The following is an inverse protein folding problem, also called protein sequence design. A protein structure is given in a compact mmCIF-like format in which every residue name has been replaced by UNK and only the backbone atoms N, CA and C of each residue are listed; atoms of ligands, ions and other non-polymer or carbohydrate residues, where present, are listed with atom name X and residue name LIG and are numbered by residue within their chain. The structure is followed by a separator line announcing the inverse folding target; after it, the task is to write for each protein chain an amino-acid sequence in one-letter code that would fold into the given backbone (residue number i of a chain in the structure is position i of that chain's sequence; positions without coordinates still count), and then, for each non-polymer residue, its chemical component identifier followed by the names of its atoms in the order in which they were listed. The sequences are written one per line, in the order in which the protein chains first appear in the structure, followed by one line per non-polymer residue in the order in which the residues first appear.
data_IF_576410098826
#
_entry.id   IF_576410098826
#
_cell.length_a   1.000
_cell.length_b   1.000
_cell.length_c   1.000
_cell.angle_alpha   90.00
_cell.angle_beta   90.00
_cell.angle_gamma   90.00
#
_symmetry.space_group_name_H-M   'P 1'
#
loop_
_entity.id
_entity.type
_entity.pdbx_description
1 polymer ?
#
# COMPACT_ATOMS: atom_id res chain seq x y z
N UNK A 1 -14.42 4.10 4.08
CA UNK A 1 -14.28 4.68 4.85
C UNK A 1 -14.11 6.12 4.78
N UNK A 2 -13.12 6.29 3.53
CA UNK A 2 -12.67 7.83 3.92
C UNK A 2 -13.88 9.08 3.44
N UNK A 3 -14.88 8.52 3.03
CA UNK A 3 -16.20 9.23 2.44
C UNK A 3 -17.16 9.17 3.74
N UNK A 4 -17.60 7.86 3.74
CA UNK A 4 -18.75 8.09 4.83
C UNK A 4 -18.19 7.88 6.37
N UNK A 5 -17.10 7.74 6.74
CA UNK A 5 -16.64 7.49 7.92
C UNK A 5 -15.98 8.31 8.38
N UNK A 6 -14.75 9.31 7.72
CA UNK A 6 -14.00 10.16 7.94
C UNK A 6 -14.30 11.21 7.59
N UNK A 7 -15.30 11.51 6.59
CA UNK A 7 -15.74 12.97 5.67
C UNK A 7 -14.31 13.18 5.33
N UNK A 8 -13.41 12.72 4.65
CA UNK A 8 -12.57 13.70 4.10
C UNK A 8 -11.88 13.49 2.24
N UNK A 9 -13.20 12.26 2.19
CA UNK A 9 -13.05 12.72 0.50
C UNK A 9 -14.74 12.76 0.26
N UNK A 10 -15.00 13.07 -1.09
CA UNK A 10 -16.08 13.41 -1.53
C UNK A 10 -17.36 12.88 -1.71
N UNK A 11 -18.54 13.20 -1.10
CA UNK A 11 -19.69 12.35 -1.21
C UNK A 11 -20.10 12.22 0.70
N UNK A 12 -19.35 12.63 1.18
CA UNK A 12 -19.83 12.13 2.61
C UNK A 12 -19.66 13.64 3.80
N UNK A 13 -20.59 14.50 4.39
CA UNK A 13 -20.00 15.29 5.39
C UNK A 13 -20.69 14.61 6.55
N UNK A 14 -20.45 12.99 7.54
CA UNK A 14 -21.11 12.27 7.88
C UNK A 14 -21.39 12.99 9.62
N UNK A 15 -22.36 12.92 10.12
CA UNK A 15 -22.64 13.24 10.98
C UNK A 15 -22.18 12.31 12.51
N UNK A 16 -22.15 12.46 13.88
CA UNK A 16 -21.59 11.59 14.60
C UNK A 16 -22.43 10.10 14.79
N UNK A 17 -24.16 10.18 14.31
CA UNK A 17 -24.77 9.30 14.32
C UNK A 17 -24.50 8.45 13.30
N UNK A 18 -24.14 9.31 12.19
CA UNK A 18 -23.43 8.34 10.87
C UNK A 18 -22.47 7.55 11.07
N UNK A 19 -21.63 8.29 11.75
CA UNK A 19 -20.59 7.95 12.09
C UNK A 19 -20.52 6.62 12.58
N UNK A 20 -20.94 6.49 14.07
CA UNK A 20 -21.34 5.65 15.05
C UNK A 20 -22.27 4.40 14.76
N UNK A 21 -23.31 4.39 13.21
CA UNK A 21 -23.77 3.81 12.72
C UNK A 21 -23.16 3.06 11.57
N UNK A 22 -21.89 3.58 10.93
CA UNK A 22 -21.63 3.27 9.50
C UNK A 22 -21.13 1.95 9.82
N UNK A 23 -20.98 1.14 10.72
CA UNK A 23 -20.17 -0.02 10.46
C UNK A 23 -21.74 -1.37 10.60
N UNK A 24 -23.15 -0.64 11.11
CA UNK A 24 -23.54 -1.91 11.42
C UNK A 24 -24.57 -2.09 9.69
N UNK A 25 -24.85 -3.13 9.38
CA UNK A 25 -25.96 -3.09 8.01
C UNK A 25 -26.33 -2.69 7.27
N UNK A 26 -27.47 -1.62 8.40
CA UNK A 26 -28.27 -0.53 7.86
C UNK A 26 -27.01 0.82 7.99
N UNK A 27 -25.96 0.81 7.71
CA UNK A 27 -25.22 1.55 7.58
C UNK A 27 -24.74 2.56 6.82
N UNK A 28 -24.41 3.62 6.44
CA UNK A 28 -24.58 4.32 4.97
C UNK A 28 -22.94 3.66 4.48
N UNK A 29 -21.91 3.37 5.33
CA UNK A 29 -20.59 2.59 4.71
C UNK A 29 -21.24 1.07 4.29
N UNK A 30 -21.74 0.43 4.65
CA UNK A 30 -21.98 -1.08 4.23
C UNK A 30 -23.00 -1.13 3.05
N UNK A 31 -24.15 -0.03 3.36
CA UNK A 31 -24.83 0.18 1.94
C UNK A 31 -23.95 0.62 0.55
N UNK A 32 -23.01 1.40 1.29
CA UNK A 32 -22.25 1.67 -0.22
C UNK A 32 -21.54 0.74 -0.49
N UNK A 33 -20.76 -0.18 0.15
CA UNK A 33 -20.04 -1.12 -0.04
C UNK A 33 -21.46 -2.19 -1.21
N UNK A 34 -22.62 -2.61 -0.47
CA UNK A 34 -23.28 -3.23 -0.94
C UNK A 34 -24.01 -2.82 -2.52
N UNK A 35 -24.27 -1.80 -2.88
CA UNK A 35 -23.95 -1.27 -4.46
C UNK A 35 -23.22 -0.85 -4.96
N UNK A 36 -21.80 -0.62 -4.37
CA UNK A 36 -20.90 -0.91 -5.07
C UNK A 36 -20.53 -2.60 -5.77
N UNK A 37 -20.77 -3.32 -4.55
CA UNK A 37 -20.22 -4.81 -5.55
C UNK A 37 -21.61 -5.06 -6.16
N UNK A 38 -23.26 -4.58 -6.02
CA UNK A 38 -24.35 -4.81 -7.07
C UNK A 38 -23.31 -4.43 -8.37
N UNK A 39 -22.85 -3.17 -8.40
CA UNK A 39 -22.51 -2.42 -9.63
C UNK A 39 -21.46 -3.21 -10.31
N UNK A 40 -20.63 -3.93 -9.46
CA UNK A 40 -19.75 -4.97 -10.04
C UNK A 40 -19.69 -5.82 -10.84
N UNK A 41 -20.97 -6.80 -10.07
CA UNK A 41 -21.31 -8.01 -10.63
C UNK A 41 -22.13 -7.80 -12.25
N UNK A 42 -23.29 -6.91 -12.37
CA UNK A 42 -23.40 -6.02 -13.29
C UNK A 42 -22.64 -5.46 -14.54
N UNK A 43 -21.85 -4.90 -14.29
CA UNK A 43 -20.82 -4.79 -14.95
C UNK A 43 -20.03 -5.93 -15.48
N UNK A 44 -19.91 -6.58 -14.42
CA UNK A 44 -18.76 -7.89 -15.17
C UNK A 44 -20.02 -8.97 -16.26
N UNK A 45 -21.35 -9.14 -15.54
CA UNK A 45 -22.14 -9.74 -16.59
C UNK A 45 -22.21 -9.40 -17.57
N UNK A 46 -22.05 -7.43 -17.95
CA UNK A 46 -22.24 -7.13 -18.65
C UNK A 46 -21.08 -7.13 -19.95
N UNK A 47 -19.81 -7.21 -19.40
CA UNK A 47 -18.65 -6.43 -20.34
C UNK A 47 -18.58 -8.35 -20.55
N UNK A 48 -18.86 -9.76 -20.22
CA UNK A 48 -19.04 -10.59 -20.75
C UNK A 48 -19.46 -11.08 -21.43
N UNK A 49 -20.90 -9.97 -21.57
CA UNK A 49 -22.16 -10.64 -22.63
C UNK A 49 -21.19 -10.21 -23.98
N UNK A 50 -21.21 -9.06 -23.99
CA UNK A 50 -21.06 -7.84 -24.83
C UNK A 50 -19.82 -7.23 -25.44
N UNK A 51 -18.50 -8.16 -25.18
CA UNK A 51 -17.10 -7.66 -25.61
C UNK A 51 -16.77 -8.23 -26.59
N UNK A 52 -16.45 -7.52 -27.21
CA UNK A 52 -15.30 -8.52 -28.70
C UNK A 52 -14.36 -8.93 -28.49
N UNK A 53 -13.95 -8.99 -27.48
CA UNK A 53 -12.67 -9.55 -27.22
C UNK A 53 -12.85 -10.73 -26.71
N UNK A 54 -11.94 -11.58 -27.22
CA UNK A 54 -11.93 -13.20 -27.38
C UNK A 54 -11.74 -13.54 -26.06
N UNK A 55 -11.30 -13.01 -24.80
CA UNK A 55 -11.18 -13.03 -23.11
C UNK A 55 -11.05 -11.43 -22.47
N UNK A 56 -12.44 -11.36 -22.34
CA UNK A 56 -12.15 -10.06 -21.21
C UNK A 56 -12.07 -10.87 -19.87
N UNK A 57 -11.17 -10.22 -19.30
CA UNK A 57 -10.79 -10.13 -17.85
C UNK A 57 -11.16 -9.20 -16.83
N UNK A 58 -12.27 -9.04 -16.08
CA UNK A 58 -13.10 -8.48 -15.01
C UNK A 58 -12.39 -8.76 -13.67
N UNK A 59 -11.74 -7.49 -13.10
CA UNK A 59 -10.96 -7.83 -11.44
C UNK A 59 -11.78 -6.82 -11.06
N UNK A 60 -11.21 -6.51 -9.71
CA UNK A 60 -11.32 -5.13 -8.84
C UNK A 60 -9.85 -4.70 -8.49
N UNK A 61 -9.61 -3.34 -8.29
CA UNK A 61 -8.60 -2.74 -7.75
C UNK A 61 -8.61 -2.64 -6.06
N UNK A 62 -8.40 -3.53 -4.89
CA UNK A 62 -9.10 -3.37 -3.69
C UNK A 62 -7.66 -2.87 -3.00
N UNK A 63 -8.00 -1.55 -1.86
CA UNK A 63 -7.07 -1.31 -1.39
C UNK A 63 -6.74 -2.01 -0.34
N UNK A 64 -5.26 -2.52 0.58
CA UNK A 64 -4.98 -3.02 1.25
C UNK A 64 -4.09 -2.55 2.15
N UNK A 65 -4.42 -2.34 3.42
CA UNK A 65 -3.29 -1.16 4.44
C UNK A 65 -3.00 -2.32 5.12
N UNK A 66 -1.74 -2.82 5.63
CA UNK A 66 -1.08 -3.42 6.86
C UNK A 66 -1.41 -2.32 7.87
N UNK A 67 -2.14 -3.04 9.01
CA UNK A 67 -2.38 -2.52 10.28
C UNK A 67 -1.54 -3.25 11.18
N UNK A 68 -0.81 -2.04 12.01
CA UNK A 68 -0.28 -2.76 13.27
C UNK A 68 -1.01 -1.96 14.57
N UNK A 69 -0.99 -2.57 15.10
CA UNK A 69 -0.87 -1.94 16.66
C UNK A 69 0.01 -0.98 17.19
N UNK A 70 -0.14 0.03 18.35
CA UNK A 70 1.15 0.69 18.66
C UNK A 70 1.25 -0.13 19.82
N UNK A 71 0.62 -0.48 20.79
CA UNK A 71 1.12 -1.10 21.59
C UNK A 71 -0.68 -3.11 21.74
N UNK A 72 -0.18 -3.10 22.89
CA UNK A 72 -1.46 -4.75 23.28
C UNK A 72 -2.65 -4.09 23.10
N UNK A 73 -3.20 -2.71 23.93
CA UNK A 73 -4.55 -2.56 24.02
C UNK A 73 -5.57 -1.99 22.94
N UNK A 74 -4.46 -1.83 21.64
CA UNK A 74 -4.86 -1.36 20.59
C UNK A 74 -4.75 -2.97 19.21
N UNK A 75 -5.00 -3.88 20.00
CA UNK A 75 -4.99 -5.15 18.75
C UNK A 75 -6.62 -5.43 18.81
N UNK A 76 -7.24 -5.12 19.60
CA UNK A 76 -9.03 -5.72 19.49
C UNK A 76 -9.16 -3.98 18.22
N UNK A 77 -9.05 -2.72 17.99
CA UNK A 77 -8.96 -1.70 17.25
C UNK A 77 -8.63 -2.45 15.61
N UNK A 78 -7.45 -2.82 16.03
CA UNK A 78 -6.52 -3.48 14.74
C UNK A 78 -8.15 -4.53 14.24
N UNK A 79 -7.92 -5.35 14.68
CA UNK A 79 -8.97 -6.95 14.45
C UNK A 79 -10.33 -6.18 13.69
N UNK A 80 -10.99 -5.40 14.67
CA UNK A 80 -11.94 -4.68 14.00
C UNK A 80 -12.07 -4.27 12.72
N UNK A 81 -10.94 -3.04 12.96
CA UNK A 81 -10.82 -2.36 11.03
C UNK A 81 -10.57 -3.59 10.30
N UNK A 82 -9.62 -4.38 10.70
CA UNK A 82 -9.30 -5.58 9.65
C UNK A 82 -10.55 -6.10 9.25
N UNK A 83 -11.22 -6.59 9.94
CA UNK A 83 -12.73 -7.38 9.87
C UNK A 83 -13.72 -6.66 8.84
N UNK A 84 -13.71 -5.04 8.83
CA UNK A 84 -14.14 -4.69 8.18
C UNK A 84 -13.83 -4.24 6.05
N UNK A 85 -12.27 -4.15 6.26
CA UNK A 85 -11.38 -3.38 5.59
C UNK A 85 -11.08 -4.14 4.68
N UNK A 86 -10.32 -5.60 5.04
CA UNK A 86 -9.92 -6.86 4.30
C UNK A 86 -10.54 -7.08 3.30
N UNK A 87 -11.53 -8.00 3.99
CA UNK A 87 -12.45 -9.61 3.05
C UNK A 87 -13.70 -9.00 2.66
N UNK A 88 -14.24 -8.48 3.17
CA UNK A 88 -15.67 -8.58 3.33
C UNK A 88 -16.36 -7.98 1.67
N UNK A 89 -15.62 -6.58 1.21
CA UNK A 89 -15.51 -6.32 -0.33
C UNK A 89 -15.58 -7.28 -1.33
N UNK A 90 -14.57 -7.91 -1.46
CA UNK A 90 -14.27 -9.19 -2.30
C UNK A 90 -15.00 -10.54 -2.06
N UNK A 91 -15.26 -10.54 -0.65
CA UNK A 91 -16.05 -11.74 -0.52
C UNK A 91 -17.26 -11.87 -1.43
N UNK A 92 -17.65 -10.45 -1.28
CA UNK A 92 -19.13 -10.20 -1.90
C UNK A 92 -18.67 -10.37 -3.36
N UNK A 93 -17.70 -9.68 -4.08
CA UNK A 93 -18.01 -10.30 -5.15
C UNK A 93 -17.15 -11.07 -5.99
N UNK A 94 -16.95 -12.18 -4.78
CA UNK A 94 -16.06 -13.67 -5.48
C UNK A 94 -16.29 -14.16 -6.65
N UNK A 95 -17.39 -14.46 -6.73
CA UNK A 95 -17.70 -15.03 -7.91
C UNK A 95 -18.39 -14.56 -9.45
N UNK A 96 -17.55 -13.18 -9.58
CA UNK A 96 -17.53 -12.11 -10.66
C UNK A 96 -16.11 -11.55 -10.31
N UNK A 97 -14.93 -12.33 -10.63
CA UNK A 97 -13.47 -11.75 -10.39
C UNK A 97 -12.70 -12.80 -11.41
N UNK A 98 -12.36 -12.24 -12.86
CA UNK A 98 -11.23 -13.30 -13.34
C UNK A 98 -9.80 -12.97 -12.52
N UNK A 99 -9.40 -12.11 -12.04
CA UNK A 99 -8.68 -11.92 -11.26
C UNK A 99 -8.94 -10.64 -9.84
N UNK A 100 -7.46 -11.02 -8.81
CA UNK A 100 -7.54 -10.15 -7.82
C UNK A 100 -6.61 -9.13 -8.18
N UNK A 101 -6.95 -7.81 -8.18
CA UNK A 101 -6.14 -6.61 -7.99
C UNK A 101 -6.01 -6.34 -6.47
N UNK A 102 -5.05 -5.87 -6.26
CA UNK A 102 -4.52 -5.28 -4.61
C UNK A 102 -3.53 -4.36 -5.15
N UNK A 103 -4.32 -2.73 -4.22
CA UNK A 103 -3.14 -1.76 -3.87
C UNK A 103 -2.94 -1.57 -2.54
N UNK A 104 -1.53 -1.65 -2.66
CA UNK A 104 -0.70 -1.26 -0.98
C UNK A 104 0.16 -0.51 -1.16
N UNK A 105 0.30 0.43 -0.37
CA UNK A 105 1.05 1.44 0.06
C UNK A 105 1.71 1.34 1.01
N UNK A 106 2.13 0.03 1.67
CA UNK A 106 2.41 0.12 3.16
C UNK A 106 1.86 0.26 4.57
N UNK A 107 1.87 0.57 5.63
CA UNK A 107 1.44 0.27 6.48
C UNK A 107 1.14 1.09 7.55
N UNK A 108 -0.05 1.14 7.92
CA UNK A 108 -0.74 2.37 9.07
C UNK A 108 -0.63 1.51 10.63
N UNK A 109 0.06 2.59 12.07
CA UNK A 109 0.02 2.06 13.12
C UNK A 109 -0.92 2.71 13.66
N UNK A 110 -2.11 2.22 14.24
CA UNK A 110 -3.27 2.29 14.90
C UNK A 110 -2.72 2.10 16.64
N UNK A 111 -3.56 3.43 17.27
CA UNK A 111 -3.60 3.60 18.75
C UNK A 111 -4.67 4.12 18.70
N UNK A 112 -5.83 3.77 19.76
CA UNK A 112 -7.30 3.74 20.19
C UNK A 112 -7.86 3.53 18.89
N UNK A 113 -7.95 5.26 18.61
CA UNK A 113 -9.25 5.07 17.66
C UNK A 113 -8.70 5.75 16.48
N UNK A 114 -7.26 5.75 16.37
CA UNK A 114 -6.46 7.04 15.28
C UNK A 114 -5.66 6.12 14.85
N UNK A 115 -5.02 6.62 13.69
CA UNK A 115 -3.11 6.85 12.93
C UNK A 115 -2.69 7.16 13.62
N UNK A 116 -1.24 6.16 14.19
CA UNK A 116 -0.33 7.13 14.90
C UNK A 116 1.01 7.43 14.53
N UNK A 117 1.62 8.11 14.20
CA UNK A 117 2.90 8.44 14.02
C UNK A 117 3.72 7.52 14.91
N UNK A 118 5.37 6.98 14.17
CA UNK A 118 6.41 6.10 15.08
C UNK A 118 7.48 6.83 14.32
N UNK A 119 8.14 7.50 15.45
CA UNK A 119 9.28 8.33 15.04
C UNK A 119 10.24 7.83 14.44
N UNK A 120 10.61 6.35 14.44
CA UNK A 120 11.62 5.39 13.91
C UNK A 120 11.48 4.66 12.82
N UNK A 121 9.84 4.53 12.50
CA UNK A 121 9.71 4.02 11.04
C UNK A 121 10.11 5.15 9.66
N UNK A 122 10.39 4.80 8.82
CA UNK A 122 10.04 5.86 7.61
C UNK A 122 8.89 5.39 7.02
N UNK A 123 8.43 6.93 6.39
CA UNK A 123 7.25 7.35 6.22
C UNK A 123 7.27 8.13 4.89
N UNK A 124 6.14 7.70 3.84
CA UNK A 124 5.88 8.60 2.73
C UNK A 124 5.37 9.30 3.46
N UNK A 125 5.44 11.15 1.64
CA UNK A 125 5.07 12.17 2.04
C UNK A 125 3.88 12.22 2.74
N UNK A 126 2.72 11.67 2.25
CA UNK A 126 1.33 11.53 3.02
C UNK A 126 1.36 10.26 4.07
N UNK A 127 1.96 9.86 4.52
CA UNK A 127 2.00 9.25 5.74
C UNK A 127 1.84 7.81 6.21
N UNK A 128 1.86 7.36 4.53
CA UNK A 128 2.15 5.76 4.83
C UNK A 128 3.46 5.51 5.50
N UNK A 129 3.93 4.19 6.22
CA UNK A 129 5.08 4.06 6.67
C UNK A 129 5.12 2.88 6.04
N UNK A 130 6.84 3.18 5.32
CA UNK A 130 6.93 1.86 4.34
C UNK A 130 7.31 0.27 4.89
N UNK A 131 6.58 -0.63 4.64
CA UNK A 131 6.62 -1.99 5.09
C UNK A 131 6.58 -2.71 3.87
N UNK A 132 7.71 -3.72 2.82
CA UNK A 132 7.73 -4.06 2.09
C UNK A 132 7.07 -5.43 2.54
N UNK A 133 7.81 -6.50 3.65
CA UNK A 133 6.63 -7.26 4.44
C UNK A 133 5.75 -7.43 4.53
N UNK A 134 4.67 -6.84 4.39
CA UNK A 134 3.59 -6.14 4.79
C UNK A 134 2.80 -6.79 3.62
N UNK A 135 3.63 -6.64 2.42
CA UNK A 135 2.37 -6.58 1.04
C UNK A 135 2.62 -8.47 0.75
N UNK A 136 4.07 -8.54 1.10
CA UNK A 136 4.01 -10.72 0.86
C UNK A 136 3.36 -11.21 2.03
N UNK A 137 3.56 -10.78 3.26
CA UNK A 137 1.75 -10.88 3.78
C UNK A 137 0.43 -11.16 3.44
N UNK A 138 0.41 -10.13 2.66
CA UNK A 138 -0.81 -9.46 2.17
C UNK A 138 -1.70 -10.61 0.90
N UNK A 139 -0.10 -10.76 0.10
CA UNK A 139 -0.46 -11.77 -0.72
C UNK A 139 -0.56 -13.29 -0.33
N UNK A 140 0.09 -13.54 0.53
CA UNK A 140 -0.06 -15.29 1.12
C UNK A 140 -1.45 -15.31 1.93
N UNK A 141 -2.00 -14.34 2.53
CA UNK A 141 -3.01 -14.44 3.47
C UNK A 141 -4.25 -14.04 1.94
N UNK A 142 -4.46 -13.44 1.28
CA UNK A 142 -5.23 -13.27 0.00
C UNK A 142 -4.82 -14.87 -0.82
N UNK A 143 -3.79 -15.17 -1.06
CA UNK A 143 -3.96 -16.29 -1.89
C UNK A 143 -4.59 -17.59 -0.84
N UNK A 144 -4.36 -17.53 0.60
CA UNK A 144 -4.79 -18.57 1.02
C UNK A 144 -6.31 -18.80 0.64
N UNK A 145 -6.76 -17.55 1.29
CA UNK A 145 -8.58 -17.53 1.60
C UNK A 145 -8.81 -17.52 0.03
N UNK A 146 -8.26 -17.36 -0.63
CA UNK A 146 -8.93 -17.07 -2.29
C UNK A 146 -8.42 -18.12 -3.41
N UNK A 147 -7.74 -19.13 -2.91
CA UNK A 147 -6.67 -19.97 -4.18
C UNK A 147 -8.01 -20.99 -4.53
N UNK A 148 -8.82 -21.32 -3.68
CA UNK A 148 -9.96 -21.88 -4.32
C UNK A 148 -10.96 -21.86 -6.09
N UNK A 149 -10.82 -19.79 -5.71
CA UNK A 149 -10.77 -19.97 -6.91
C UNK A 149 -10.39 -20.02 -8.15
N UNK A 150 -8.98 -19.97 -7.84
CA UNK A 150 -7.99 -20.63 -9.17
C UNK A 150 -8.18 -19.17 -10.31
N UNK A 151 -7.86 -17.75 -9.58
CA UNK A 151 -7.85 -16.84 -10.39
C UNK A 151 -6.41 -16.26 -10.01
N UNK A 152 -5.61 -15.59 -11.08
CA UNK A 152 -4.50 -15.05 -10.41
C UNK A 152 -4.75 -13.78 -9.88
N UNK A 153 -2.89 -13.13 -9.45
CA UNK A 153 -3.35 -11.97 -8.63
C UNK A 153 -2.63 -10.61 -9.26
N UNK A 154 -3.14 -9.19 -9.31
CA UNK A 154 -2.47 -7.97 -9.71
C UNK A 154 -1.93 -6.94 -8.70
N UNK A 155 -0.84 -6.89 -8.90
CA UNK A 155 -0.83 -5.59 -8.06
C UNK A 155 -1.23 -4.43 -8.44
N UNK A 156 -2.24 -3.94 -8.36
CA UNK A 156 -2.97 -2.63 -9.83
C UNK A 156 -2.45 -1.13 -9.06
N UNK A 157 -1.60 -1.31 -7.83
CA UNK A 157 -1.20 0.08 -7.45
C UNK A 157 -0.03 -0.42 -6.32
N UNK A 158 1.03 -0.22 -6.72
CA UNK A 158 2.20 0.15 -5.58
C UNK A 158 2.74 1.29 -5.72
N UNK A 159 3.46 2.28 -4.66
CA UNK A 159 3.89 3.33 -4.75
C UNK A 159 4.30 4.40 -3.45
N UNK A 160 4.89 4.42 -3.76
CA UNK A 160 5.46 6.15 -2.63
C UNK A 160 5.59 7.40 -2.94
N UNK A 161 4.75 8.39 -1.63
CA UNK A 161 4.97 9.84 -1.95
C UNK A 161 6.54 9.91 -1.98
N UNK A 162 7.29 11.01 -2.59
CA UNK A 162 8.39 11.11 -1.94
C UNK A 162 9.04 12.49 -3.99
N UNK A 163 9.45 13.02 -3.19
CA UNK A 163 9.75 14.29 -4.13
C UNK A 163 11.56 14.26 -4.61
N UNK A 164 11.67 13.59 -3.29
CA UNK A 164 13.17 13.62 -3.34
C UNK A 164 14.05 12.66 -4.33
N UNK A 165 13.19 11.78 -4.53
CA UNK A 165 13.08 10.06 -5.15
C UNK A 165 14.42 8.97 -4.47
N UNK A 166 14.34 9.82 -3.41
CA UNK A 166 15.49 9.06 -2.41
C UNK A 166 15.04 7.65 -1.58
N UNK A 167 13.67 7.72 -1.43
CA UNK A 167 12.69 6.36 -0.64
C UNK A 167 12.11 6.13 -1.53
N UNK A 168 11.82 5.99 -3.06
CA UNK A 168 11.32 5.16 -4.04
C UNK A 168 12.05 4.78 -4.61
N UNK A 169 13.68 4.87 -5.10
CA UNK A 169 14.17 3.55 -5.78
C UNK A 169 14.55 2.37 -4.74
N UNK A 170 14.43 2.69 -3.33
CA UNK A 170 15.06 1.29 -2.51
C UNK A 170 13.30 0.70 -2.23
N UNK A 171 11.94 1.67 -2.10
CA UNK A 171 10.68 0.98 -2.53
C UNK A 171 10.46 0.33 -3.49
N UNK A 172 10.76 0.19 -4.72
CA UNK A 172 10.28 -0.47 -6.16
C UNK A 172 11.18 -1.62 -5.74
N UNK A 173 11.93 -1.56 -5.40
CA UNK A 173 12.90 -2.67 -5.38
C UNK A 173 12.38 -3.98 -4.27
N UNK A 174 12.30 -3.39 -2.70
CA UNK A 174 12.02 -4.15 -1.96
C UNK A 174 10.86 -4.56 -2.22
N UNK A 175 9.97 -4.30 -2.42
CA UNK A 175 8.57 -4.65 -2.45
C UNK A 175 8.28 -5.35 -4.06
N UNK A 176 9.00 -5.27 -5.12
CA UNK A 176 9.36 -6.42 -6.40
C UNK A 176 9.59 -7.60 -5.44
N UNK A 177 11.07 -7.21 -4.64
CA UNK A 177 11.59 -8.57 -4.24
C UNK A 177 10.04 -9.42 -3.07
N UNK A 178 9.44 -8.61 -2.38
CA UNK A 178 8.53 -9.15 -1.48
C UNK A 178 7.23 -9.66 -2.87
N UNK A 179 7.04 -9.50 -3.87
CA UNK A 179 6.25 -9.85 -4.70
C UNK A 179 6.45 -11.37 -5.23
N UNK A 180 7.80 -11.09 -5.55
CA UNK A 180 8.88 -12.33 -6.11
C UNK A 180 8.57 -13.30 -5.32
N UNK A 181 9.16 -13.26 -3.82
CA UNK A 181 9.16 -14.03 -2.87
C UNK A 181 7.83 -14.47 -2.57
N UNK A 182 6.57 -13.78 -2.76
CA UNK A 182 5.10 -14.25 -2.30
C UNK A 182 4.94 -15.10 -3.93
N UNK A 183 5.54 -15.23 -5.13
CA UNK A 183 5.07 -15.69 -5.88
C UNK A 183 5.89 -17.11 -5.90
N UNK A 184 7.43 -17.50 -5.16
CA UNK A 184 8.27 -18.61 -5.02
C UNK A 184 6.99 -19.71 -3.83
N UNK A 185 6.56 -18.55 -3.23
CA UNK A 185 5.38 -19.72 -2.15
C UNK A 185 4.66 -20.07 -2.86
N UNK A 186 4.12 -19.45 -4.29
CA UNK A 186 2.55 -20.42 -5.09
C UNK A 186 1.76 -19.14 -5.50
N UNK A 187 1.95 -17.71 -5.05
CA UNK A 187 0.83 -17.20 -5.24
C UNK A 187 1.00 -16.62 -6.87
N UNK A 188 -0.03 -16.79 -7.92
CA UNK A 188 -0.13 -16.68 -8.74
C UNK A 188 -0.36 -14.91 -8.97
N UNK A 189 0.73 -14.04 -9.10
CA UNK A 189 1.10 -12.64 -9.55
C UNK A 189 1.59 -12.52 -10.96
N UNK A 190 0.38 -11.93 -11.90
CA UNK A 190 0.68 -11.89 -13.14
C UNK A 190 1.07 -10.45 -13.55
N UNK A 191 0.98 -9.93 -12.55
CA UNK A 191 1.11 -8.12 -13.44
C UNK A 191 1.66 -7.42 -11.63
N UNK A 192 2.21 -5.93 -12.02
CA UNK A 192 2.60 -5.35 -11.19
C UNK A 192 2.71 -3.78 -12.33
N UNK A 193 1.40 -2.93 -11.06
CA UNK A 193 1.42 -1.71 -11.40
C UNK A 193 1.83 -0.69 -10.46
N UNK A 194 3.33 0.32 -11.40
CA UNK A 194 3.68 1.42 -10.18
C UNK A 194 2.51 2.50 -10.06
N UNK A 195 2.11 2.81 -8.62
CA UNK A 195 1.87 4.67 -8.82
C UNK A 195 2.03 5.54 -8.61
N UNK A 196 2.71 6.17 -8.97
CA UNK A 196 2.22 6.71 -10.55
C UNK A 196 3.61 6.77 -11.88
N UNK A 197 2.60 6.78 -12.78
CA UNK A 197 3.43 7.47 -13.97
C UNK A 197 3.98 9.06 -13.66
N UNK A 198 3.04 10.15 -13.39
CA UNK A 198 2.96 10.60 -12.70
C UNK A 198 2.68 11.74 -11.82
N UNK A 199 3.73 12.75 -11.69
CA UNK A 199 2.68 13.70 -10.39
C UNK A 199 1.18 14.10 -10.47
N UNK A 200 0.06 13.80 -9.75
CA UNK A 200 -0.99 13.82 -10.07
C UNK A 200 -1.55 14.70 -9.04
N UNK A 201 -3.08 15.15 -9.08
CA UNK A 201 -3.21 15.62 -7.79
C UNK A 201 -4.36 14.61 -6.56
N UNK A 202 -3.51 14.44 -5.57
CA UNK A 202 -3.64 13.36 -4.66
C UNK A 202 -4.75 13.84 -3.71
N UNK A 203 -5.66 13.48 -4.30
CA UNK A 203 -7.05 14.00 -3.64
C UNK A 203 -7.12 15.05 -2.46
N UNK A 204 -7.18 14.66 -1.32
CA UNK A 204 -7.23 15.66 -0.25
C UNK A 204 -5.96 16.46 0.19
N UNK A 205 -5.03 15.29 -0.17
CA UNK A 205 -3.80 15.89 -0.11
C UNK A 205 -3.61 17.19 -1.23
N UNK A 206 -3.92 17.50 -2.26
CA UNK A 206 -4.05 18.12 -3.30
C UNK A 206 -2.23 17.78 -4.13
N UNK A 207 -1.80 18.98 -4.27
CA UNK A 207 -0.47 18.46 -5.59
C UNK A 207 0.72 18.68 -4.37
N UNK A 208 0.50 18.47 -3.04
CA UNK A 208 1.35 18.31 -2.17
C UNK A 208 2.70 17.17 -2.13
N UNK A 209 2.06 15.93 -2.08
CA UNK A 209 2.85 14.91 -1.82
C UNK A 209 2.92 14.01 -3.63
N UNK A 210 4.42 13.82 -3.76
CA UNK A 210 4.75 13.49 -5.41
C UNK A 210 4.81 11.71 -5.01
N UNK A 211 3.87 11.14 -6.21
CA UNK A 211 3.87 9.89 -6.40
C UNK A 211 4.44 9.73 -7.86
N UNK A 212 4.44 10.56 -8.93
CA UNK A 212 5.26 9.98 -9.86
C UNK A 212 6.72 9.83 -10.11
N UNK A 213 7.02 8.57 -11.06
CA UNK A 213 8.21 8.49 -11.62
C UNK A 213 8.81 9.96 -12.16
N UNK A 214 7.48 10.05 -13.05
CA UNK A 214 8.04 11.56 -13.53
C UNK A 214 7.31 13.04 -12.89
N UNK A 215 7.84 13.91 -12.68
CA UNK A 215 7.61 15.02 -12.40
C UNK A 215 7.24 16.06 -13.10
N UNK A 216 5.92 16.44 -12.84
CA UNK A 216 5.72 17.55 -13.72
C UNK A 216 5.39 19.14 -13.12
N UNK A 217 6.35 20.10 -13.88
CA UNK A 217 6.49 21.39 -13.58
C UNK A 217 5.31 22.19 -13.83
N UNK A 218 4.62 22.05 -12.97
CA UNK A 218 3.18 23.30 -13.24
C UNK A 218 3.14 24.09 -13.26
N UNK A 219 4.77 25.41 -13.15
CA UNK A 219 5.06 26.60 -13.68
C UNK A 219 5.44 26.73 -15.23
N UNK A 220 5.77 25.48 -15.53
CA UNK A 220 6.50 25.50 -16.89
C UNK A 220 5.50 24.28 -17.76
N UNK A 221 4.81 25.09 -18.19
CA UNK A 221 3.61 24.61 -19.43
C UNK A 221 3.70 23.09 -19.22
N UNK A 222 3.84 22.56 -17.96
CA UNK A 222 3.45 21.07 -17.68
C UNK A 222 4.25 20.94 -18.00
N UNK A 223 5.92 21.04 -18.17
CA UNK A 223 6.66 19.77 -18.84
C UNK A 223 6.94 18.63 -17.92
N UNK A 224 8.00 17.58 -18.24
CA UNK A 224 7.48 16.05 -17.96
C UNK A 224 9.22 16.09 -17.69
N UNK A 225 9.06 16.12 -16.30
CA UNK A 225 10.91 15.56 -15.96
C UNK A 225 11.22 13.99 -15.03
N UNK A 226 11.60 12.74 -15.72
CA UNK A 226 11.62 11.71 -15.69
C UNK A 226 12.75 12.02 -14.48
N UNK A 227 12.26 11.27 -13.15
CA UNK A 227 13.14 10.80 -11.59
C UNK A 227 13.78 9.86 -11.73
N UNK A 228 15.47 9.48 -10.90
CA UNK A 228 15.84 8.38 -11.14
C UNK A 228 15.03 7.17 -11.42
N UNK A 229 14.21 7.09 -10.14
CA UNK A 229 13.47 5.65 -10.05
C UNK A 229 12.56 5.28 -11.50
N UNK A 230 12.12 6.58 -12.12
CA UNK A 230 12.26 5.91 -13.52
C UNK A 230 12.43 5.45 -14.20
N UNK A 231 13.92 5.79 -14.36
CA UNK A 231 14.97 5.21 -15.44
C UNK A 231 15.61 3.45 -14.81
N UNK A 232 15.33 3.39 -12.94
CA UNK A 232 15.57 2.17 -12.49
C UNK A 232 14.59 1.29 -12.71
N UNK A 233 13.25 1.69 -12.55
CA UNK A 233 11.83 0.94 -12.40
C UNK A 233 12.10 0.22 -14.62
N UNK A 234 12.61 1.29 -15.10
CA UNK A 234 12.74 1.11 -16.96
C UNK A 234 13.71 -0.16 -17.35
N UNK A 235 14.65 -0.15 -16.25
CA UNK A 235 15.67 -1.22 -16.75
C UNK A 235 15.23 -2.53 -15.56
N UNK A 236 14.54 -2.12 -14.71
CA UNK A 236 13.81 -3.61 -13.97
C UNK A 236 12.61 -4.59 -14.77
N UNK A 237 12.00 -3.30 -15.41
CA UNK A 237 11.05 -3.99 -15.97
C UNK A 237 11.39 -4.39 -17.69
N UNK A 238 12.58 -3.64 -18.51
CA UNK A 238 13.10 -4.53 -19.72
C UNK A 238 13.75 -6.01 -19.22
N UNK A 239 14.70 -5.52 -18.04
CA UNK A 239 15.50 -6.70 -18.04
C UNK A 239 14.97 -7.73 -17.38
N UNK A 240 13.32 -7.71 -16.99
CA UNK A 240 13.36 -8.78 -15.87
C UNK A 240 13.82 -9.02 -14.27
N UNK A 241 14.76 -8.69 -14.03
CA UNK A 241 15.70 -8.37 -13.03
C UNK A 241 15.80 -7.54 -12.29
N UNK A 242 16.86 -7.60 -10.47
CA UNK A 242 16.63 -6.88 -9.83
C UNK A 242 18.48 -7.05 -9.47
N UNK A 243 19.14 -6.30 -10.10
CA UNK A 243 20.84 -6.40 -9.67
C UNK A 243 21.20 -6.09 -8.01
N UNK A 244 21.85 -6.97 -7.82
CA UNK A 244 22.67 -6.35 -6.01
C UNK A 244 23.49 -4.97 -6.17
N UNK A 245 23.68 -4.24 -7.33
CA UNK A 245 24.48 -3.34 -7.85
C UNK A 245 23.28 -1.70 -7.01
N UNK A 246 22.43 -2.54 -7.93
CA UNK A 246 21.10 -1.93 -7.94
C UNK A 246 20.51 -1.66 -6.38
N UNK A 247 20.31 -2.43 -5.97
CA UNK A 247 19.81 -2.58 -4.79
C UNK A 247 20.90 -2.00 -3.70
N UNK A 248 22.33 -1.66 -3.53
CA UNK A 248 23.10 -1.64 -2.83
C UNK A 248 23.68 -0.19 -3.07
N UNK A 249 23.00 0.38 -4.17
CA UNK A 249 23.23 2.04 -4.67
C UNK A 249 21.73 2.96 -3.82
N UNK A 250 21.02 1.97 -4.33
CA UNK A 250 19.78 2.83 -3.74
C UNK A 250 19.36 2.97 -2.43
N UNK A 251 20.55 1.86 -1.90
CA UNK A 251 20.37 1.81 -0.36
C UNK A 251 20.91 2.73 0.37
N UNK A 252 22.43 2.65 -0.10
CA UNK A 252 23.26 3.45 -0.12
C UNK A 252 22.83 5.27 0.00
N UNK A 253 22.41 5.41 -1.26
CA UNK A 253 21.86 6.90 -1.37
C UNK A 253 20.95 7.35 0.15
N UNK A 254 19.99 6.76 0.02
CA UNK A 254 19.17 6.75 1.34
C UNK A 254 19.49 6.75 2.75
N UNK A 255 20.75 5.87 2.92
CA UNK A 255 21.23 5.98 3.89
C UNK A 255 22.16 7.40 4.44
N UNK A 256 22.86 7.38 3.45
CA UNK A 256 23.79 8.61 3.59
C UNK A 256 22.80 9.98 4.14
N UNK A 257 21.23 9.57 3.38
CA UNK A 257 20.85 10.95 3.61
C UNK A 257 20.25 11.34 4.86
N UNK A 258 20.28 9.70 5.20
CA UNK A 258 20.07 9.55 6.88
C UNK A 258 21.16 10.37 7.78
N UNK A 259 22.07 9.78 7.41
CA UNK A 259 23.25 10.00 8.05
C UNK A 259 23.56 11.19 7.94
N UNK A 260 23.71 12.07 7.06
CA UNK A 260 23.55 13.78 6.31
C UNK A 260 22.70 14.58 7.48
N UNK A 261 21.36 13.84 7.76
CA UNK A 261 20.15 14.43 8.62
C UNK A 261 19.25 15.24 7.43
N UNK A 262 19.50 14.85 6.87
CA UNK A 262 18.87 15.81 5.89
C UNK A 262 17.30 15.59 5.92
N UNK A 263 16.14 16.17 5.42
CA UNK A 263 15.07 16.69 5.24
C UNK A 263 14.28 16.33 4.43
N UNK A 264 12.89 15.67 4.59
CA UNK A 264 12.27 15.56 2.98
C UNK A 264 10.57 16.64 3.56
N UNK A 265 10.03 16.82 2.59
CA UNK A 265 9.11 17.32 2.74
C UNK A 265 7.94 15.84 3.80
N UNK A 266 6.74 16.07 4.17
CA UNK A 266 5.92 15.08 4.78
C UNK A 266 4.64 16.08 5.37
N UNK A 267 3.48 16.04 4.56
CA UNK A 267 2.00 16.76 4.24
C UNK A 267 0.86 16.04 5.26
N UNK A 268 1.26 15.62 6.38
CA UNK A 268 0.18 15.25 7.65
C UNK A 268 0.70 15.65 8.61
N UNK A 269 -0.26 16.38 9.04
CA UNK A 269 -0.32 17.35 10.38
C UNK A 269 -0.53 16.00 11.34
N UNK A 270 0.55 16.41 12.46
CA UNK A 270 0.60 15.10 13.69
C UNK A 270 0.39 16.02 15.18
N UNK A 271 -0.48 15.72 15.65
CA UNK A 271 -0.71 16.07 16.98
C UNK A 271 0.37 16.13 18.25
N UNK A 272 0.01 16.85 19.46
CA UNK A 272 1.35 16.51 20.23
C UNK A 272 1.54 15.36 20.66
N UNK A 273 0.51 14.58 20.92
CA UNK A 273 0.62 13.20 20.87
C UNK A 273 1.07 12.07 20.32
N UNK A 274 1.28 12.30 18.67
CA UNK A 274 2.00 11.73 17.94
C UNK A 274 0.66 11.09 16.54
N UNK A 275 -0.97 11.69 17.11
CA UNK A 275 -2.16 10.95 15.92
C UNK A 275 -1.82 11.86 14.29
N UNK A 276 -2.02 11.48 13.74
CA UNK A 276 -2.25 11.59 12.07
C UNK A 276 -3.37 12.00 11.97
N UNK A 277 -3.75 13.12 11.35
CA UNK A 277 -5.23 13.40 10.85
C UNK A 277 -5.09 13.34 9.61
N UNK A 278 -6.28 12.86 8.82
CA UNK A 278 -7.05 12.78 7.98
C UNK A 278 -6.29 13.66 6.57
N UNK A 279 -6.51 14.77 6.83
CA UNK A 279 -6.03 15.76 6.01
C UNK A 279 -4.83 15.81 5.68
N UNK A 280 -4.72 16.38 4.72
CA UNK A 280 -3.04 16.74 4.26
C UNK A 280 -2.85 18.28 4.46
N UNK A 281 -1.66 19.00 4.31
CA UNK A 281 -1.29 20.08 4.50
C UNK A 281 -1.29 20.85 3.68
N UNK A 282 -1.42 21.96 3.25
CA UNK A 282 -0.93 22.47 2.62
C UNK A 282 0.60 23.16 1.80
N UNK A 283 1.08 23.17 3.19
CA UNK A 283 2.36 23.75 3.39
C UNK A 283 3.27 22.36 4.10
N UNK A 284 4.30 22.10 3.62
CA UNK A 284 5.08 20.43 4.17
C UNK A 284 5.77 20.89 5.66
N UNK A 285 5.84 20.17 6.53
CA UNK A 285 6.68 19.70 7.55
C UNK A 285 7.78 19.45 7.25
N UNK A 286 8.81 19.59 7.57
CA UNK A 286 10.30 18.71 7.11
C UNK A 286 10.34 17.69 8.16
N UNK A 287 10.55 16.34 7.36
CA UNK A 287 10.95 15.56 8.50
C UNK A 287 12.39 14.52 8.00
N UNK A 288 13.21 14.54 9.03
CA UNK A 288 14.25 13.63 8.96
C UNK A 288 14.03 12.67 8.09
N UNK A 289 15.02 12.11 7.52
CA UNK A 289 15.35 10.48 7.44
C UNK A 289 15.68 9.70 8.16
N UNK A 290 15.27 8.40 8.28
CA UNK A 290 15.46 7.77 9.30
C UNK A 290 16.62 6.38 9.03
N UNK A 291 17.38 6.53 10.21
CA UNK A 291 18.20 5.09 9.98
C UNK A 291 17.99 3.58 10.05
N UNK A 292 16.87 3.42 9.66
CA UNK A 292 16.01 1.91 9.71
C UNK A 292 15.68 1.41 8.45
N UNK A 293 16.59 -0.28 8.91
CA UNK A 293 16.86 -1.14 8.01
C UNK A 293 15.64 -1.78 7.30
N UNK A 294 15.01 -1.25 6.75
CA UNK A 294 13.28 -1.57 6.15
C UNK A 294 13.59 -2.79 4.83
N UNK A 295 14.72 -3.48 4.20
CA UNK A 295 15.18 -3.95 3.47
C UNK A 295 13.99 -5.43 3.24
N UNK A 296 13.38 -5.71 2.61
CA UNK A 296 12.71 -7.24 2.91
C UNK A 296 13.28 -8.06 3.72
N UNK A 297 12.60 -8.51 4.36
CA UNK A 297 12.90 -9.82 5.21
C UNK A 297 14.04 -9.30 6.63
N UNK A 298 14.47 -7.89 6.65
CA UNK A 298 15.08 -7.20 7.46
C UNK A 298 14.28 -6.22 8.26
N UNK A 299 12.84 -5.96 8.23
CA UNK A 299 12.20 -5.56 9.25
C UNK A 299 11.77 -5.99 10.71
N UNK A 300 12.32 -5.67 11.55
CA UNK A 300 11.80 -5.53 13.02
C UNK A 300 10.55 -4.96 13.52
N UNK A 301 9.86 -5.66 13.75
CA UNK A 301 8.82 -5.66 15.12
C UNK A 301 9.21 -5.44 16.45
N UNK A 302 8.77 -4.62 17.43
CA UNK A 302 8.86 -5.02 19.11
C UNK A 302 8.18 -6.03 19.33
N UNK A 303 9.23 -7.29 19.66
CA UNK A 303 9.06 -8.40 19.93
C UNK A 303 7.72 -8.90 20.73
N UNK A 304 7.14 -8.12 20.95
CA UNK A 304 5.70 -8.15 22.10
C UNK A 304 4.67 -8.55 20.93
N UNK A 305 4.93 -7.57 19.91
CA UNK A 305 3.45 -7.32 18.94
C UNK A 305 3.85 -8.54 17.81
N UNK A 306 5.53 -8.86 17.43
CA UNK A 306 5.18 -9.88 16.35
C UNK A 306 4.95 -11.42 16.60
N UNK A 307 4.57 -11.43 17.94
CA UNK A 307 4.24 -12.84 18.51
C UNK A 307 2.67 -12.75 18.12
N UNK A 308 1.92 -11.65 18.56
CA UNK A 308 0.75 -11.52 18.23
C UNK A 308 0.00 -11.65 16.83
N UNK A 309 0.76 -11.50 15.58
CA UNK A 309 0.63 -11.07 14.27
C UNK A 309 1.07 -12.41 13.26
N UNK A 310 1.82 -13.66 14.43
CA UNK A 310 2.24 -14.49 13.77
C UNK A 310 1.19 -15.97 14.57
N UNK A 311 0.27 -16.03 14.88
CA UNK A 311 -0.83 -16.66 16.04
C UNK A 311 -1.61 -17.05 14.41
N UNK A 312 -2.11 -16.46 13.44
CA UNK A 312 -3.16 -16.40 12.91
C UNK A 312 -2.50 -16.56 11.19
N UNK A 313 -1.20 -16.90 11.45
CA UNK A 313 -0.24 -17.37 10.04
C UNK A 313 0.10 -18.63 9.83
N UNK A 314 -0.13 -19.63 8.81
CA UNK A 314 0.19 -21.35 8.45
C UNK A 314 1.98 -20.69 8.90
N UNK A 315 2.11 -22.06 9.82
CA UNK A 315 3.51 -22.22 10.29
C UNK A 315 4.38 -21.82 8.68
N UNK A 316 5.32 -20.58 8.41
CA UNK A 316 6.29 -20.48 7.50
C UNK A 316 7.44 -21.17 8.16
N UNK A 317 7.69 -22.19 7.23
CA UNK A 317 8.87 -22.67 7.43
C UNK A 317 9.85 -21.39 6.98
N UNK A 318 10.80 -21.15 7.52
CA UNK A 318 11.82 -19.87 8.30
C UNK A 318 12.71 -19.42 6.35
N UNK A 319 12.23 -18.36 6.45
CA UNK A 319 13.02 -17.83 5.13
C UNK A 319 14.74 -18.71 4.75
N UNK A 320 14.65 -19.07 3.52
CA UNK A 320 16.20 -19.57 3.46
C UNK A 320 17.03 -18.83 3.64
N UNK A 321 17.69 -19.02 4.33
CA UNK A 321 18.91 -18.04 4.68
C UNK A 321 19.73 -17.33 3.19
N UNK A 322 20.38 -16.14 2.94
CA UNK A 322 20.91 -15.63 2.28
C UNK A 322 22.03 -16.40 1.12
N UNK A 323 22.23 -17.58 1.52
CA UNK A 323 23.46 -18.07 0.72
C UNK A 323 22.94 -19.18 -0.18
N UNK A 324 21.35 -19.12 -0.71
CA UNK A 324 20.68 -20.10 -1.24
C UNK A 324 20.25 -18.88 -2.48
N UNK A 325 20.30 -17.78 -3.14
CA UNK A 325 19.80 -17.18 -4.02
C UNK A 325 20.85 -17.47 -4.96
N UNK A 326 20.21 -18.44 -6.35
CA UNK A 326 21.23 -19.17 -7.56
C UNK A 326 21.61 -17.69 -8.31
N UNK A 327 23.13 -17.74 -8.29
CA UNK A 327 23.82 -16.52 -9.47
C UNK A 327 23.72 -17.50 -10.60
N UNK A 328 22.46 -16.82 -11.41
CA UNK A 328 22.53 -17.16 -12.74
C UNK A 328 21.64 -16.04 -13.06
#
# INVERSE_FOLDING_TARGET
MLTYCAGAWPGGHPDMLEVATSALPTGVFQQAMHWMAIAHSKAYDYIHEKSTLPNPIVGVAHHVSFMRPYGLFDVAAVTLANSLTIFPYVDSISDKLDFIGINYYGQEVISGSGLKLVETDEYSESGRGVYPDGLYRTLLQFHEKYKHLNVPFIITENGVSDETDLIRRPYILEHLLAVYAAMIMGVPVIGYLFWTISDNWEWADGYGPKFGLVAVDRADGLARIPRPSYHLFSKVVTSGRITREDRAQAWSDLQRAAEDKKTRPFYRAVNKHGFMYAGGLDEPIMRPYVLRDWRFGHYEMEESLDTLYTYGEPQTTALPSNDKIPSS
#
